data_IF_870061390241
#
_entry.id   IF_870061390241
#
_cell.length_a   1.000
_cell.length_b   1.000
_cell.length_c   1.000
_cell.angle_alpha   90.00
_cell.angle_beta   90.00
_cell.angle_gamma   90.00
#
_symmetry.space_group_name_H-M   'P 1'
#
loop_
_entity.id
_entity.type
_entity.pdbx_description
1 polymer ?
#
# COMPACT_ATOMS: atom_id res chain seq x y z
N UNK A 1 -29.91 -11.51 -41.02
CA UNK A 1 -30.93 -12.33 -39.99
C UNK A 1 -30.43 -11.45 -38.63
N UNK A 2 -31.74 -10.86 -38.41
CA UNK A 2 -31.83 -9.36 -37.36
C UNK A 2 -32.82 -10.30 -36.09
N UNK A 3 -32.57 -10.28 -35.29
CA UNK A 3 -32.96 -9.98 -33.71
C UNK A 3 -32.59 -8.89 -32.83
N UNK A 4 -33.04 -8.26 -32.30
CA UNK A 4 -33.86 -7.26 -31.84
C UNK A 4 -33.88 -7.43 -30.24
N UNK A 5 -33.38 -6.43 -29.83
CA UNK A 5 -34.00 -5.90 -28.15
C UNK A 5 -34.33 -6.61 -27.24
N UNK A 6 -33.89 -5.92 -25.74
CA UNK A 6 -34.66 -5.92 -24.88
C UNK A 6 -34.05 -5.12 -23.42
N UNK A 7 -34.84 -4.12 -23.58
CA UNK A 7 -34.64 -3.28 -22.48
C UNK A 7 -34.96 -3.86 -20.82
N UNK A 8 -34.07 -3.46 -19.66
CA UNK A 8 -35.25 -3.74 -18.61
C UNK A 8 -34.51 -2.89 -17.57
N UNK A 9 -34.74 -1.47 -17.36
CA UNK A 9 -34.84 -0.62 -16.55
C UNK A 9 -35.58 -1.09 -14.83
N UNK A 10 -35.08 -0.85 -13.96
CA UNK A 10 -35.22 -1.07 -12.69
C UNK A 10 -34.63 -0.07 -11.84
N UNK A 11 -34.93 0.62 -11.56
CA UNK A 11 -34.66 2.15 -10.09
C UNK A 11 -35.37 1.56 -8.95
N UNK A 12 -34.66 1.40 -7.70
CA UNK A 12 -35.28 1.18 -6.39
C UNK A 12 -34.17 2.63 -5.56
N UNK A 13 -34.96 3.49 -5.26
CA UNK A 13 -34.92 4.52 -4.78
C UNK A 13 -35.09 4.10 -3.23
N UNK A 14 -34.64 4.20 -2.37
CA UNK A 14 -34.93 3.79 -1.05
C UNK A 14 -33.63 5.36 0.18
N UNK A 15 -34.90 6.10 0.21
CA UNK A 15 -34.40 6.92 1.13
C UNK A 15 -34.55 6.55 2.75
N UNK A 16 -32.93 6.49 3.51
CA UNK A 16 -33.73 6.12 4.76
C UNK A 16 -32.68 7.46 5.16
N UNK A 17 -33.74 8.99 5.63
CA UNK A 17 -33.80 9.40 6.60
C UNK A 17 -33.61 9.26 8.42
N UNK A 18 -32.14 9.50 8.94
CA UNK A 18 -31.99 9.25 10.30
C UNK A 18 -32.02 10.50 11.36
N UNK A 19 -33.21 10.92 11.87
CA UNK A 19 -33.38 12.01 13.06
C UNK A 19 -32.06 11.93 13.90
N UNK A 20 -31.85 12.88 14.35
CA UNK A 20 -31.11 13.22 15.38
C UNK A 20 -31.63 13.52 16.78
N UNK A 21 -32.33 13.02 18.02
CA UNK A 21 -32.87 13.43 18.73
C UNK A 21 -31.62 13.74 19.93
N UNK A 22 -31.53 15.28 19.86
CA UNK A 22 -31.40 16.25 21.39
C UNK A 22 -31.69 15.94 22.11
N UNK A 23 -31.73 15.51 23.96
CA UNK A 23 -31.72 15.77 24.81
C UNK A 23 -31.05 15.96 25.46
N UNK A 24 -31.07 17.06 26.26
CA UNK A 24 -30.76 18.61 27.14
C UNK A 24 -30.93 17.32 28.70
N UNK A 25 -30.11 17.66 29.34
CA UNK A 25 -30.51 17.88 31.04
C UNK A 25 -29.09 18.39 32.16
N UNK A 26 -30.06 19.77 32.23
CA UNK A 26 -29.25 20.47 33.18
C UNK A 26 -29.00 20.00 34.67
N UNK A 27 -27.88 19.76 35.54
CA UNK A 27 -27.95 19.87 36.63
C UNK A 27 -26.35 20.47 37.21
N UNK A 28 -26.36 21.08 38.52
CA UNK A 28 -25.28 21.55 38.99
C UNK A 28 -24.73 20.50 40.09
N UNK A 29 -23.29 21.18 40.41
CA UNK A 29 -22.52 20.99 41.87
C UNK A 29 -22.03 19.89 42.03
N UNK A 30 -20.70 19.79 42.45
CA UNK A 30 -20.08 20.42 43.53
C UNK A 30 -18.20 19.80 43.34
N UNK A 31 -17.43 20.40 43.73
CA UNK A 31 -15.86 20.13 43.56
C UNK A 31 -15.62 19.21 44.06
N UNK A 32 -14.33 18.36 43.66
CA UNK A 32 -13.12 18.23 44.00
C UNK A 32 -12.09 18.01 43.40
N UNK A 33 -11.22 18.81 43.67
CA UNK A 33 -9.93 19.00 42.93
C UNK A 33 -8.80 17.19 42.97
N UNK A 34 -8.99 16.94 42.37
CA UNK A 34 -7.42 15.68 42.49
C UNK A 34 -6.39 16.01 40.89
N UNK A 35 -5.37 16.58 41.29
CA UNK A 35 -4.70 16.32 39.44
C UNK A 35 -3.99 14.85 39.72
N UNK A 36 -4.42 14.78 38.06
CA UNK A 36 -3.60 13.38 37.75
C UNK A 36 -3.21 13.69 36.49
N UNK A 37 -2.01 13.56 35.90
CA UNK A 37 -1.09 14.38 34.87
C UNK A 37 -1.77 13.48 33.14
N UNK A 38 -1.73 14.63 32.17
CA UNK A 38 -2.20 14.50 31.03
C UNK A 38 -1.00 13.46 30.56
N UNK A 39 -1.36 12.12 30.35
CA UNK A 39 -0.28 11.33 29.41
C UNK A 39 -1.12 12.00 27.82
N UNK A 40 0.27 12.34 27.71
CA UNK A 40 -0.31 12.97 26.02
C UNK A 40 -0.35 12.00 25.12
N UNK A 41 -0.90 10.86 25.15
CA UNK A 41 -0.69 9.78 23.49
C UNK A 41 -0.51 10.99 22.46
N UNK A 42 0.65 10.56 22.05
CA UNK A 42 0.65 11.35 20.58
C UNK A 42 0.19 10.32 19.57
N UNK A 43 -1.14 10.72 19.18
CA UNK A 43 -1.91 9.79 17.82
C UNK A 43 -0.90 9.91 16.79
N UNK A 44 -0.33 8.56 16.76
CA UNK A 44 0.44 8.18 15.16
C UNK A 44 -0.48 8.33 14.10
N UNK A 45 -0.63 9.35 13.79
CA UNK A 45 -1.39 9.76 12.66
C UNK A 45 -1.54 8.29 10.87
N UNK A 46 -2.10 7.67 11.02
CA UNK A 46 -1.57 6.68 10.31
C UNK A 46 -2.46 7.41 9.14
N UNK A 47 -1.47 8.25 8.07
CA UNK A 47 -2.00 8.45 6.49
C UNK A 47 -2.33 7.39 6.32
N UNK A 48 -3.87 7.89 5.81
CA UNK A 48 -5.17 6.98 4.92
C UNK A 48 -4.37 6.93 3.73
N UNK A 49 -3.90 6.21 3.07
CA UNK A 49 -4.14 6.00 1.70
C UNK A 49 -5.23 6.82 1.22
N UNK A 50 -5.12 7.90 0.53
CA UNK A 50 -6.44 8.83 -0.17
C UNK A 50 -6.29 8.25 -1.62
N UNK A 51 -6.88 7.55 -1.87
CA UNK A 51 -7.26 6.57 -3.05
C UNK A 51 -7.58 7.94 -3.93
N UNK A 52 -6.67 8.73 -4.71
CA UNK A 52 -6.36 9.51 -5.81
C UNK A 52 -7.13 9.05 -7.29
N UNK A 53 -8.00 9.02 -7.40
CA UNK A 53 -8.85 8.60 -8.90
C UNK A 53 -7.98 9.51 -10.39
N UNK A 54 -6.86 9.67 -10.01
CA UNK A 54 -6.31 10.18 -11.16
C UNK A 54 -5.51 9.07 -11.83
N UNK A 55 -6.23 9.46 -13.29
CA UNK A 55 -5.70 7.95 -14.39
C UNK A 55 -4.15 8.45 -14.37
N UNK A 56 -3.66 6.95 -14.56
CA UNK A 56 -1.95 6.86 -14.63
C UNK A 56 -1.73 7.29 -16.20
N UNK A 57 -0.29 7.65 -16.07
CA UNK A 57 -0.04 8.43 -17.36
C UNK A 57 1.12 6.69 -17.53
N UNK A 58 0.92 6.59 -19.03
CA UNK A 58 1.49 5.32 -19.36
C UNK A 58 3.35 6.04 -19.63
N UNK A 59 4.14 4.98 -19.16
CA UNK A 59 5.51 4.89 -18.40
C UNK A 59 6.18 4.09 -17.69
N UNK A 60 7.35 4.64 -17.81
CA UNK A 60 8.46 3.16 -16.47
C UNK A 60 8.45 4.62 -15.84
N UNK A 61 8.14 3.76 -14.50
CA UNK A 61 8.23 4.36 -13.31
C UNK A 61 9.57 3.79 -12.30
N UNK A 62 10.47 4.50 -11.51
CA UNK A 62 11.25 3.82 -10.85
C UNK A 62 11.54 4.13 -9.41
N UNK A 63 11.82 3.72 -8.14
CA UNK A 63 12.58 4.26 -7.08
C UNK A 63 13.03 3.25 -6.74
N UNK A 64 14.32 3.88 -5.75
CA UNK A 64 15.11 3.27 -5.48
C UNK A 64 15.97 3.38 -3.81
N UNK A 65 15.50 3.12 -2.76
CA UNK A 65 15.67 3.27 -1.07
C UNK A 65 17.63 3.11 -1.26
N UNK A 66 18.01 4.10 0.00
CA UNK A 66 18.88 4.20 0.85
C UNK A 66 19.46 2.03 0.55
N UNK A 67 20.49 1.73 1.00
CA UNK A 67 20.93 0.15 1.55
C UNK A 67 20.28 0.45 3.27
N UNK A 68 20.05 -0.61 3.73
CA UNK A 68 19.72 -0.99 5.11
C UNK A 68 20.98 -1.41 5.88
N UNK A 69 20.86 -1.49 7.15
CA UNK A 69 21.98 -2.05 7.54
C UNK A 69 22.69 -3.29 7.23
N UNK A 70 21.85 -4.44 6.60
CA UNK A 70 22.33 -5.17 5.95
C UNK A 70 22.88 -5.52 4.75
N UNK A 71 22.94 -4.28 4.07
CA UNK A 71 23.28 -3.65 2.80
C UNK A 71 22.31 -3.96 1.59
N UNK A 72 21.53 -4.05 1.88
CA UNK A 72 19.88 -4.46 0.91
C UNK A 72 19.41 -2.98 0.59
N UNK A 73 19.31 -2.69 -0.72
CA UNK A 73 18.17 -1.46 -0.80
C UNK A 73 17.34 -2.11 -1.77
N UNK A 74 16.13 -1.54 -1.60
CA UNK A 74 14.82 -1.58 -2.31
C UNK A 74 15.06 -1.04 -4.03
N UNK A 75 14.84 -1.53 -5.30
CA UNK A 75 14.34 -1.37 -6.65
C UNK A 75 13.02 -1.89 -7.04
N UNK A 76 12.22 -0.58 -7.17
CA UNK A 76 11.04 -1.05 -7.63
C UNK A 76 10.89 -0.05 -8.83
N UNK A 77 9.97 -1.03 -9.69
CA UNK A 77 9.78 -0.10 -10.94
C UNK A 77 8.24 -0.73 -11.40
N UNK A 78 7.63 0.22 -11.55
CA UNK A 78 6.50 -0.13 -12.41
C UNK A 78 6.19 0.34 -13.93
N UNK A 79 5.40 -0.42 -15.18
CA UNK A 79 5.53 0.14 -15.81
C UNK A 79 3.87 0.36 -16.46
N UNK A 80 3.34 1.58 -16.91
CA UNK A 80 1.99 1.43 -17.38
C UNK A 80 1.62 1.72 -18.92
N UNK A 81 1.03 0.98 -18.99
CA UNK A 81 0.49 0.79 -20.47
C UNK A 81 -1.20 1.09 -20.38
N UNK A 82 -1.56 1.99 -21.27
CA UNK A 82 -2.95 2.10 -21.52
C UNK A 82 -4.12 2.54 -19.93
N UNK A 83 -3.06 3.83 -19.39
CA UNK A 83 -3.64 3.75 -18.00
C UNK A 83 -4.03 2.79 -16.92
N UNK A 84 -2.76 1.27 -16.81
CA UNK A 84 -3.21 0.51 -15.88
C UNK A 84 -1.60 0.22 -15.80
N UNK A 85 -0.97 -0.52 -14.59
CA UNK A 85 0.02 -1.24 -14.32
C UNK A 85 0.06 -2.26 -14.93
N UNK A 86 0.82 -2.60 -15.76
CA UNK A 86 0.80 -4.10 -16.91
C UNK A 86 1.95 -4.34 -15.85
N UNK A 87 3.01 -3.99 -15.06
CA UNK A 87 4.49 -4.93 -14.92
C UNK A 87 4.58 -4.45 -13.58
N UNK A 88 5.26 -4.96 -12.70
CA UNK A 88 5.61 -4.81 -11.11
C UNK A 88 7.32 -5.86 -10.87
N UNK A 89 7.68 -4.92 -10.77
CA UNK A 89 9.36 -5.75 -10.44
C UNK A 89 9.81 -4.62 -9.10
N UNK A 90 8.94 -5.04 -7.94
CA UNK A 90 9.72 -5.21 -6.40
C UNK A 90 10.79 -6.04 -5.88
N UNK A 91 11.68 -5.70 -5.60
CA UNK A 91 13.08 -6.43 -4.94
C UNK A 91 13.91 -5.81 -4.10
N UNK A 92 14.54 -6.42 -3.47
CA UNK A 92 15.96 -5.88 -3.06
C UNK A 92 16.82 -6.43 -3.43
N UNK A 93 17.79 -5.49 -3.79
CA UNK A 93 19.42 -5.52 -4.09
C UNK A 93 20.70 -5.49 -3.09
N UNK A 94 21.74 -6.08 -3.24
CA UNK A 94 23.10 -5.94 -2.83
C UNK A 94 23.82 -4.67 -3.53
N UNK A 95 24.86 -4.63 -2.60
CA UNK A 95 26.03 -4.01 -3.45
C UNK A 95 26.58 -4.24 -4.66
N UNK A 96 26.31 -5.85 -5.06
CA UNK A 96 26.75 -6.11 -5.99
C UNK A 96 25.44 -6.12 -7.28
N UNK A 97 23.98 -6.01 -7.21
CA UNK A 97 23.30 -6.00 -7.74
C UNK A 97 22.23 -7.38 -8.00
N UNK A 98 23.16 -7.97 -7.33
CA UNK A 98 22.23 -9.47 -6.70
C UNK A 98 21.13 -9.23 -6.24
N UNK A 99 19.96 -9.95 -6.69
CA UNK A 99 18.80 -10.17 -5.99
C UNK A 99 18.27 -11.15 -4.98
N UNK A 100 17.74 -10.17 -3.64
CA UNK A 100 17.39 -11.08 -3.16
C UNK A 100 16.43 -12.10 -3.45
N UNK A 101 15.71 -12.32 -3.77
CA UNK A 101 14.54 -13.22 -4.36
C UNK A 101 15.18 -14.38 -5.20
N UNK A 102 16.32 -14.51 -5.53
CA UNK A 102 17.53 -14.97 -6.40
C UNK A 102 18.36 -15.97 -5.36
N UNK A 103 18.68 -15.11 -3.90
CA UNK A 103 19.49 -15.61 -3.08
C UNK A 103 18.98 -16.93 -2.28
N UNK A 104 19.57 -17.96 -2.54
CA UNK A 104 18.92 -19.50 -2.54
C UNK A 104 19.13 -19.48 -0.47
N UNK A 105 20.03 -19.20 0.04
CA UNK A 105 20.57 -19.11 1.63
C UNK A 105 19.96 -18.77 2.10
N UNK A 106 19.13 -17.15 1.73
CA UNK A 106 18.61 -16.71 2.66
C UNK A 106 17.29 -16.87 2.51
N UNK A 107 16.64 -17.71 1.51
CA UNK A 107 15.34 -18.06 0.64
C UNK A 107 15.05 -19.24 2.09
N UNK A 108 16.05 -19.93 1.92
CA UNK A 108 15.98 -21.08 2.74
C UNK A 108 15.73 -20.71 4.41
N UNK A 109 16.89 -19.79 4.89
CA UNK A 109 17.26 -19.49 6.25
C UNK A 109 15.73 -18.79 6.60
N UNK A 110 15.15 -18.33 5.71
CA UNK A 110 13.73 -17.72 5.95
C UNK A 110 12.11 -18.58 5.45
N UNK A 111 12.23 -19.39 5.22
CA UNK A 111 11.36 -20.56 4.65
C UNK A 111 11.40 -21.61 5.95
N UNK A 112 12.76 -21.67 6.32
CA UNK A 112 13.32 -22.37 7.86
C UNK A 112 12.51 -21.72 9.26
N UNK A 113 12.63 -20.24 8.84
CA UNK A 113 12.12 -19.37 10.64
C UNK A 113 10.20 -19.35 10.57
N UNK A 114 10.30 -19.01 9.40
CA UNK A 114 8.63 -18.14 9.30
C UNK A 114 7.57 -18.86 7.82
N UNK A 115 8.16 -20.03 7.40
CA UNK A 115 7.45 -20.85 6.39
C UNK A 115 7.63 -19.84 5.29
N UNK A 116 8.19 -18.81 4.53
CA UNK A 116 8.15 -17.99 3.49
C UNK A 116 9.47 -17.50 2.91
N UNK A 117 10.12 -17.46 1.98
CA UNK A 117 11.09 -17.05 1.37
C UNK A 117 10.61 -15.82 0.40
N UNK A 118 11.92 -14.14 0.49
CA UNK A 118 12.29 -13.60 -0.61
C UNK A 118 11.52 -14.16 -2.28
N UNK A 119 12.00 -14.99 -3.14
CA UNK A 119 11.49 -15.31 -4.11
C UNK A 119 9.69 -15.69 -4.35
N UNK A 120 9.12 -15.79 -3.37
CA UNK A 120 7.71 -16.44 -3.07
C UNK A 120 6.89 -14.91 -2.77
N UNK A 121 7.45 -14.02 -1.67
CA UNK A 121 6.36 -12.91 -1.02
C UNK A 121 7.07 -12.14 -2.37
N UNK A 122 8.11 -11.84 -2.69
CA UNK A 122 8.44 -10.39 -3.66
C UNK A 122 7.80 -10.79 -5.38
N UNK A 123 7.39 -12.37 -5.52
CA UNK A 123 6.47 -12.67 -6.64
C UNK A 123 4.83 -12.30 -6.39
N UNK A 124 4.69 -12.86 -5.16
CA UNK A 124 3.16 -12.68 -5.02
C UNK A 124 2.73 -10.91 -5.08
N UNK A 125 3.72 -10.06 -4.25
CA UNK A 125 3.52 -8.71 -4.35
C UNK A 125 3.46 -8.42 -5.79
N UNK A 126 4.52 -8.25 -6.62
CA UNK A 126 4.71 -8.16 -8.01
C UNK A 126 3.27 -8.42 -8.79
N UNK A 127 2.81 -9.68 -8.64
CA UNK A 127 2.12 -10.31 -9.35
C UNK A 127 0.49 -9.53 -8.69
N UNK A 128 0.28 -9.43 -7.31
CA UNK A 128 -0.69 -8.57 -6.70
C UNK A 128 -1.60 -7.47 -7.28
N UNK A 129 0.22 -6.74 -7.60
CA UNK A 129 -0.22 -4.93 -7.54
C UNK A 129 -0.49 -5.03 -9.24
N UNK A 130 -0.26 -5.87 -10.09
CA UNK A 130 -0.60 -5.92 -11.95
C UNK A 130 -1.88 -6.53 -11.43
N UNK A 131 -2.20 -7.63 -10.53
CA UNK A 131 -4.16 -8.44 -10.71
C UNK A 131 -4.87 -6.95 -10.02
N UNK A 132 -4.56 -6.33 -8.83
CA UNK A 132 -5.09 -5.67 -8.63
C UNK A 132 -5.26 -3.51 -8.63
N UNK A 133 -4.02 -3.64 -9.50
CA UNK A 133 -4.23 -2.17 -9.58
C UNK A 133 -4.01 -1.21 -8.65
N UNK A 134 -3.99 -1.65 -7.03
CA UNK A 134 -4.19 -0.73 -5.94
C UNK A 134 -3.24 -1.75 -4.67
N UNK A 135 -1.90 -1.06 -4.19
CA UNK A 135 -0.88 -1.70 -3.61
C UNK A 135 -1.64 -1.57 -2.30
N UNK A 136 -3.03 -1.43 -1.91
CA UNK A 136 -3.77 -1.71 -0.29
C UNK A 136 -4.56 -3.07 -0.32
N UNK A 137 -5.06 -3.33 -1.74
CA UNK A 137 -5.33 -4.69 -1.81
C UNK A 137 -4.73 -5.49 -1.92
N UNK A 138 -3.17 -5.78 -2.10
CA UNK A 138 -2.57 -6.88 -2.22
C UNK A 138 -2.03 -7.23 -0.80
N UNK A 139 -3.07 -8.49 -0.57
CA UNK A 139 -2.67 -8.97 0.50
C UNK A 139 -1.29 -9.48 1.36
N UNK A 140 -1.07 -9.36 2.12
CA UNK A 140 0.29 -9.61 3.14
C UNK A 140 0.68 -11.25 2.99
N UNK A 141 1.85 -11.46 2.56
CA UNK A 141 2.28 -13.14 2.83
C UNK A 141 2.70 -13.01 4.46
N UNK A 142 2.59 -14.10 4.86
CA UNK A 142 2.97 -14.46 6.46
C UNK A 142 4.14 -14.25 6.59
N UNK A 143 4.96 -14.24 7.12
CA UNK A 143 6.67 -13.99 7.67
C UNK A 143 7.01 -12.78 7.06
N UNK A 144 6.25 -11.97 5.88
CA UNK A 144 7.10 -10.85 4.98
C UNK A 144 6.45 -9.60 5.19
N UNK A 145 5.91 -9.21 6.70
CA UNK A 145 4.62 -7.77 6.96
C UNK A 145 6.01 -6.79 7.01
N UNK A 146 7.12 -6.82 7.13
CA UNK A 146 7.78 -5.75 6.80
C UNK A 146 8.24 -5.75 5.53
N UNK A 147 8.49 -6.69 4.93
CA UNK A 147 8.64 -6.22 3.10
C UNK A 147 7.34 -5.76 2.67
N UNK A 148 5.80 -6.18 2.98
CA UNK A 148 4.81 -5.61 2.72
C UNK A 148 4.15 -4.28 3.00
N UNK A 149 4.84 -3.97 4.08
CA UNK A 149 4.82 -2.46 4.48
C UNK A 149 5.20 -1.65 3.80
N UNK A 150 6.83 -2.38 3.44
CA UNK A 150 7.80 -1.31 2.46
C UNK A 150 6.90 -1.24 1.02
N UNK A 151 6.46 -2.44 0.66
CA UNK A 151 5.88 -2.67 -0.95
C UNK A 151 4.90 -1.43 -1.26
N UNK A 152 3.77 -1.78 0.11
CA UNK A 152 2.68 -0.57 -0.37
C UNK A 152 3.11 0.52 -0.40
N UNK A 153 3.94 1.14 0.56
CA UNK A 153 4.77 2.99 0.44
C UNK A 153 5.48 3.12 0.07
N UNK A 154 5.88 2.06 -1.06
CA UNK A 154 6.96 2.78 -2.06
C UNK A 154 5.66 2.62 -3.23
N UNK A 155 5.08 1.52 -3.72
CA UNK A 155 4.22 1.65 -4.76
C UNK A 155 3.13 2.53 -4.44
N UNK A 156 3.13 2.79 -3.76
CA UNK A 156 2.18 4.32 -3.58
C UNK A 156 3.08 5.34 -4.32
N UNK A 157 3.95 5.65 -4.02
CA UNK A 157 4.71 6.79 -4.37
C UNK A 157 4.94 6.82 -6.17
N UNK A 158 5.55 5.49 -6.41
CA UNK A 158 5.27 4.83 -7.82
C UNK A 158 3.80 5.49 -8.60
N UNK A 159 2.58 5.10 -8.25
CA UNK A 159 1.59 5.51 -8.25
C UNK A 159 1.46 6.81 -8.42
N UNK A 160 1.85 7.64 -7.63
CA UNK A 160 1.83 9.07 -7.46
C UNK A 160 2.17 9.77 -8.56
N UNK A 161 3.33 9.49 -8.86
CA UNK A 161 4.41 9.35 -9.97
C UNK A 161 3.71 9.61 -11.23
N UNK A 162 3.38 8.59 -11.52
CA UNK A 162 2.29 7.66 -12.64
C UNK A 162 1.13 8.78 -13.07
N UNK A 163 0.43 9.27 -11.90
CA UNK A 163 -0.67 10.46 -12.17
C UNK A 163 -0.16 11.53 -12.43
N UNK A 164 0.82 11.96 -12.06
CA UNK A 164 1.75 13.03 -12.72
C UNK A 164 2.50 13.26 -13.95
N UNK A 165 2.46 11.73 -14.25
CA UNK A 165 3.73 11.88 -15.80
C UNK A 165 5.08 12.00 -15.02
N UNK A 166 5.47 12.01 -13.90
CA UNK A 166 7.04 12.49 -13.49
C UNK A 166 7.72 10.47 -13.45
N UNK A 167 8.43 10.68 -14.73
CA UNK A 167 9.56 9.80 -14.74
C UNK A 167 10.75 9.56 -14.18
N UNK A 168 10.90 10.91 -13.75
CA UNK A 168 12.37 10.64 -12.60
C UNK A 168 12.46 9.44 -11.66
N UNK A 169 13.23 9.72 -11.42
CA UNK A 169 13.81 8.31 -10.60
C UNK A 169 13.75 8.63 -8.50
N UNK A 170 12.83 8.28 -8.23
CA UNK A 170 12.47 8.48 -6.83
C UNK A 170 13.40 7.77 -6.57
N UNK A 171 14.42 8.72 -5.11
CA UNK A 171 15.20 8.25 -4.31
C UNK A 171 14.68 8.15 -2.85
N UNK A 172 14.70 7.51 -1.90
CA UNK A 172 13.97 7.58 -0.44
C UNK A 172 14.99 6.41 0.13
N UNK A 173 14.65 6.92 1.45
CA UNK A 173 15.29 6.24 2.62
C UNK A 173 15.54 5.16 2.95
N UNK A 174 16.21 4.17 3.62
CA UNK A 174 16.29 3.06 3.93
C UNK A 174 14.63 2.10 4.62
N UNK A 175 14.47 1.24 4.03
CA UNK A 175 12.87 1.13 4.99
C UNK A 175 13.16 0.94 6.50
N UNK A 176 12.27 0.78 7.06
CA UNK A 176 12.23 0.37 8.48
C UNK A 176 12.06 -0.56 9.19
N UNK A 177 13.21 -1.57 9.62
CA UNK A 177 13.50 -3.07 9.77
C UNK A 177 13.08 -2.80 11.23
#
# INVERSE_FOLDING_TARGET
>A
MTIKKSLSAAAVLLSSAFVLAACGGNSKTDSNKTTQAATTQTATTQAAAQKSDAALKDGTYKLVSEADKRGWHVEFTITVEGGKITKSDYDNLNDKGERKSANAEYEKAMKDKVGTGPAEYFKAYNEGLVAKQNPSDVEVVSGATNAHTSFVEYANKLIEAAQKGDTAEIKVAAPQS
#
